data_IF_627218246426
#
_entry.id   IF_627218246426
#
_cell.length_a   1.000
_cell.length_b   1.000
_cell.length_c   1.000
_cell.angle_alpha   90.00
_cell.angle_beta   90.00
_cell.angle_gamma   90.00
#
_symmetry.space_group_name_H-M   'P 1'
#
loop_
_entity.id
_entity.type
_entity.pdbx_description
1 polymer ?
#
# COMPACT_ATOMS: atom_id res chain seq x y z
N UNK A 1 -8.16 29.87 -3.72
CA UNK A 1 -7.57 29.71 -5.14
C UNK A 1 -8.66 29.84 -5.83
N UNK A 2 -9.26 30.71 -6.85
CA UNK A 2 -9.85 30.67 -8.08
C UNK A 2 -9.46 30.62 -9.40
N UNK A 3 -9.65 29.12 -9.37
CA UNK A 3 -9.07 28.68 -10.90
C UNK A 3 -10.42 29.53 -12.02
N UNK A 4 -9.67 30.20 -12.88
CA UNK A 4 -10.72 31.31 -14.09
C UNK A 4 -10.41 30.04 -15.15
N UNK A 5 -11.73 29.26 -14.99
CA UNK A 5 -11.92 28.24 -16.36
C UNK A 5 -12.55 29.17 -17.74
N UNK A 6 -11.32 28.69 -18.68
CA UNK A 6 -11.64 28.77 -19.98
C UNK A 6 -12.33 27.79 -20.50
N UNK A 7 -13.54 27.91 -21.32
CA UNK A 7 -14.19 26.94 -22.13
C UNK A 7 -13.82 27.34 -23.59
N UNK A 8 -12.80 26.43 -24.13
CA UNK A 8 -12.70 26.59 -25.63
C UNK A 8 -13.52 25.53 -26.38
N UNK A 9 -14.26 25.78 -26.87
CA UNK A 9 -15.52 25.03 -28.03
C UNK A 9 -14.14 25.22 -29.70
N UNK A 10 -14.30 24.19 -29.97
CA UNK A 10 -13.56 23.41 -31.44
C UNK A 10 -14.45 22.30 -31.30
N UNK A 11 -14.97 22.86 -32.82
CA UNK A 11 -16.06 21.82 -33.70
C UNK A 11 -15.20 20.90 -34.65
N UNK A 12 -15.40 19.95 -34.60
CA UNK A 12 -14.55 18.71 -35.31
C UNK A 12 -15.79 18.45 -36.35
N UNK A 13 -16.18 18.56 -37.34
CA UNK A 13 -17.08 18.28 -38.03
C UNK A 13 -16.37 16.81 -39.07
N UNK A 14 -16.93 15.97 -38.66
CA UNK A 14 -16.74 15.11 -40.02
C UNK A 14 -17.84 14.31 -40.92
N UNK A 15 -17.53 14.50 -42.07
CA UNK A 15 -18.49 14.01 -42.97
C UNK A 15 -18.99 12.53 -42.97
N UNK A 16 -20.11 12.31 -42.61
CA UNK A 16 -20.87 11.21 -43.06
C UNK A 16 -21.33 10.61 -41.29
N UNK A 17 -22.41 10.17 -41.65
CA UNK A 17 -23.17 9.48 -39.81
C UNK A 17 -23.73 10.52 -39.29
N UNK A 18 -24.97 11.11 -38.33
CA UNK A 18 -25.78 11.19 -37.83
C UNK A 18 -24.73 12.03 -36.70
N UNK A 19 -25.25 13.23 -36.70
CA UNK A 19 -23.85 14.43 -35.46
C UNK A 19 -24.78 13.78 -34.53
N UNK A 20 -23.95 12.75 -33.68
CA UNK A 20 -23.96 13.12 -32.26
C UNK A 20 -22.68 13.86 -31.35
N UNK A 21 -23.48 14.77 -30.97
CA UNK A 21 -23.05 16.18 -30.52
C UNK A 21 -21.93 15.72 -29.55
N UNK A 22 -20.69 15.06 -29.72
CA UNK A 22 -20.22 14.97 -28.19
C UNK A 22 -18.91 15.88 -28.19
N UNK A 23 -19.40 16.78 -27.04
CA UNK A 23 -18.42 18.10 -26.46
C UNK A 23 -17.45 16.93 -26.08
N UNK A 24 -16.44 17.04 -26.47
CA UNK A 24 -15.01 16.78 -25.51
C UNK A 24 -14.85 18.20 -24.64
N UNK A 25 -14.91 18.13 -23.37
CA UNK A 25 -14.48 19.16 -22.74
C UNK A 25 -13.15 18.98 -22.01
N UNK A 26 -12.18 19.46 -22.43
CA UNK A 26 -11.06 18.94 -21.93
C UNK A 26 -10.82 20.50 -21.04
N UNK A 27 -10.32 19.98 -19.60
CA UNK A 27 -10.18 21.18 -19.17
C UNK A 27 -8.46 21.61 -19.15
N UNK A 28 -8.44 22.41 -19.35
CA UNK A 28 -6.71 23.05 -19.55
C UNK A 28 -6.57 23.61 -18.09
N UNK A 29 -5.22 22.91 -17.48
CA UNK A 29 -5.37 23.14 -16.21
C UNK A 29 -3.81 24.43 -16.54
N UNK A 30 -4.41 25.63 -16.18
CA UNK A 30 -2.84 26.85 -16.34
C UNK A 30 -2.29 26.04 -14.97
N UNK A 31 -1.52 25.96 -15.36
CA UNK A 31 -0.40 26.25 -14.01
C UNK A 31 0.06 27.33 -13.29
N UNK A 32 -0.19 27.38 -11.94
CA UNK A 32 0.18 28.41 -11.66
C UNK A 32 1.59 28.96 -12.06
N UNK A 33 2.48 29.90 -12.06
CA UNK A 33 3.34 30.36 -12.47
C UNK A 33 4.28 31.03 -11.04
N UNK A 34 4.81 30.56 -11.14
CA UNK A 34 6.32 30.50 -9.89
C UNK A 34 7.12 31.62 -9.70
N UNK A 35 7.04 32.84 -9.85
CA UNK A 35 7.39 34.34 -9.86
C UNK A 35 8.37 34.55 -8.63
N UNK A 36 8.61 34.05 -7.77
CA UNK A 36 9.36 34.30 -6.51
C UNK A 36 10.73 32.79 -6.61
N UNK A 37 11.73 34.09 -6.62
CA UNK A 37 13.16 33.10 -6.68
C UNK A 37 13.80 33.08 -5.33
N UNK A 38 14.47 32.42 -4.95
CA UNK A 38 15.30 31.99 -3.84
C UNK A 38 16.44 31.93 -4.14
N UNK A 39 17.80 32.26 -3.47
CA UNK A 39 18.83 32.36 -4.05
C UNK A 39 19.71 31.55 -3.08
N UNK A 40 20.44 30.32 -3.21
CA UNK A 40 21.36 29.80 -1.83
C UNK A 40 22.14 29.21 -2.55
N UNK A 41 23.69 29.84 -1.29
CA UNK A 41 24.89 29.55 -1.72
C UNK A 41 25.30 27.78 -1.08
N UNK A 42 25.48 27.17 -2.16
CA UNK A 42 26.16 26.11 -2.34
C UNK A 42 27.63 25.99 -1.82
N UNK A 43 27.96 24.98 -1.67
CA UNK A 43 29.39 24.74 -1.63
C UNK A 43 29.13 23.47 -2.94
N UNK A 44 30.20 23.10 -3.70
CA UNK A 44 30.47 22.58 -4.86
C UNK A 44 29.69 20.77 -4.37
N UNK A 45 30.11 20.55 -3.41
CA UNK A 45 30.52 19.04 -3.19
C UNK A 45 29.15 18.97 -2.64
N UNK A 46 28.17 20.22 -1.80
CA UNK A 46 26.53 19.90 -1.73
C UNK A 46 25.92 20.23 -2.99
N UNK A 47 26.39 21.19 -3.88
CA UNK A 47 25.61 21.28 -4.82
C UNK A 47 25.75 19.22 -5.91
N UNK A 48 26.63 18.81 -5.88
CA UNK A 48 27.17 17.51 -6.62
C UNK A 48 26.08 16.34 -5.82
N UNK A 49 25.95 16.34 -4.54
CA UNK A 49 24.95 15.82 -3.64
C UNK A 49 23.48 15.98 -4.09
N UNK A 50 23.07 17.18 -3.67
CA UNK A 50 22.05 17.33 -4.69
C UNK A 50 21.62 16.79 -5.79
N UNK A 51 22.06 16.97 -6.82
CA UNK A 51 22.12 16.66 -7.94
C UNK A 51 21.83 15.34 -8.32
N UNK A 52 22.70 14.20 -7.58
CA UNK A 52 22.68 12.92 -7.49
C UNK A 52 21.23 12.30 -6.57
N UNK A 53 21.07 12.88 -5.79
CA UNK A 53 19.81 12.40 -5.15
C UNK A 53 18.36 13.03 -5.98
N UNK A 54 18.65 14.48 -6.70
CA UNK A 54 17.68 14.33 -7.57
C UNK A 54 17.46 13.50 -8.59
N UNK A 55 18.35 13.21 -9.39
CA UNK A 55 18.67 12.35 -10.14
C UNK A 55 17.71 10.89 -9.72
N UNK A 56 18.19 10.48 -8.70
CA UNK A 56 18.23 9.21 -7.99
C UNK A 56 16.20 9.00 -7.74
N UNK A 57 15.79 9.88 -7.46
CA UNK A 57 14.36 10.67 -7.08
C UNK A 57 13.61 10.73 -8.85
N UNK A 58 13.84 11.01 -9.77
CA UNK A 58 13.59 11.03 -11.17
C UNK A 58 13.09 12.55 -11.41
N UNK A 59 13.63 13.29 -10.73
CA UNK A 59 13.32 14.72 -10.75
C UNK A 59 14.07 15.93 -10.85
N UNK A 60 13.43 17.43 -10.84
CA UNK A 60 14.01 18.28 -11.33
C UNK A 60 14.52 18.95 -9.88
N UNK A 61 15.52 19.33 -9.99
CA UNK A 61 16.35 19.47 -8.56
C UNK A 61 15.38 20.65 -8.35
N UNK A 62 15.05 21.70 -8.37
CA UNK A 62 13.70 22.45 -8.46
C UNK A 62 13.01 22.23 -7.69
N UNK A 63 12.24 21.08 -8.11
CA UNK A 63 11.24 20.25 -7.43
C UNK A 63 11.53 19.60 -6.15
N UNK A 64 12.84 19.04 -6.55
CA UNK A 64 13.55 17.73 -4.94
C UNK A 64 13.53 19.38 -4.29
N UNK A 65 14.25 20.40 -4.22
CA UNK A 65 14.59 21.10 -3.53
C UNK A 65 12.87 20.91 -2.77
N UNK A 66 11.84 22.03 -3.19
CA UNK A 66 10.87 22.32 -2.59
C UNK A 66 9.90 21.54 -2.00
N UNK A 67 9.97 20.17 -2.99
CA UNK A 67 9.38 18.54 -1.72
C UNK A 67 10.02 18.49 -0.37
N UNK A 68 11.30 18.83 -0.63
CA UNK A 68 12.11 18.16 0.70
C UNK A 68 12.02 19.56 1.42
N UNK A 69 11.62 20.58 1.37
CA UNK A 69 11.49 21.97 2.28
C UNK A 69 10.11 22.29 3.17
N UNK A 70 9.33 21.93 1.76
CA UNK A 70 7.57 21.47 2.12
C UNK A 70 7.39 20.63 2.69
N UNK A 71 7.51 19.52 2.07
CA UNK A 71 6.64 18.45 2.58
C UNK A 71 7.43 17.46 4.12
N UNK A 72 8.61 17.60 4.20
CA UNK A 72 9.41 17.10 4.94
C UNK A 72 9.62 15.69 4.17
N UNK A 73 10.43 14.76 4.18
CA UNK A 73 10.77 13.26 3.87
C UNK A 73 9.70 12.86 3.00
N UNK A 74 10.41 12.52 1.46
CA UNK A 74 9.30 12.11 0.21
C UNK A 74 9.44 10.73 0.58
N UNK A 75 8.22 10.32 1.00
CA UNK A 75 8.12 8.77 0.94
C UNK A 75 8.05 8.49 -0.15
N UNK A 76 8.23 7.76 -0.75
CA UNK A 76 8.92 7.11 -2.49
C UNK A 76 7.88 6.21 -2.52
N UNK A 77 7.40 6.69 -4.05
CA UNK A 77 6.32 5.51 -4.11
C UNK A 77 6.49 3.86 -3.96
N UNK A 78 8.27 3.63 -4.24
CA UNK A 78 8.73 2.03 -3.97
C UNK A 78 8.61 1.85 -2.28
N UNK A 79 8.12 2.63 -1.40
CA UNK A 79 7.65 2.59 0.28
C UNK A 79 6.54 2.30 0.17
N UNK A 80 5.09 2.63 -0.44
CA UNK A 80 4.00 2.58 -0.55
C UNK A 80 3.71 1.09 -1.31
N UNK A 81 4.45 0.77 -1.65
CA UNK A 81 4.52 -0.86 -2.51
C UNK A 81 4.79 -1.94 -1.77
N UNK A 82 6.45 -1.21 -0.94
CA UNK A 82 6.79 -2.23 0.12
C UNK A 82 6.11 -2.34 1.64
N UNK A 83 5.12 -1.32 1.92
CA UNK A 83 4.44 -1.13 2.78
C UNK A 83 2.94 -2.10 2.66
N UNK A 84 2.65 -2.46 1.75
CA UNK A 84 1.59 -3.39 0.95
C UNK A 84 1.72 -4.15 0.88
N UNK A 85 2.88 -5.14 0.66
CA UNK A 85 3.47 -6.29 0.75
C UNK A 85 4.25 -6.94 2.30
N UNK A 86 4.60 -5.59 3.10
CA UNK A 86 4.63 -5.95 4.23
C UNK A 86 3.18 -6.40 4.75
N UNK A 87 2.31 -5.93 4.43
CA UNK A 87 0.86 -5.92 5.06
C UNK A 87 0.00 -7.16 4.60
N UNK A 88 0.35 -7.57 3.74
CA UNK A 88 0.22 -9.01 3.15
C UNK A 88 0.84 -10.13 3.85
N UNK A 89 1.78 -10.08 3.88
CA UNK A 89 2.68 -11.15 4.90
C UNK A 89 2.05 -11.22 6.54
N UNK A 90 2.21 -10.04 7.23
CA UNK A 90 1.58 -9.47 8.14
C UNK A 90 -0.01 -10.40 8.25
N UNK A 91 -0.65 -10.74 7.38
CA UNK A 91 -2.10 -10.94 7.61
C UNK A 91 -1.72 -12.23 7.32
N UNK A 92 -0.44 -13.22 6.04
CA UNK A 92 -0.33 -14.70 6.04
C UNK A 92 -0.37 -14.86 7.72
N UNK A 93 0.63 -14.58 7.92
CA UNK A 93 1.21 -14.80 9.70
C UNK A 93 0.07 -14.74 10.68
N UNK A 94 -0.77 -13.67 10.53
CA UNK A 94 -1.97 -13.87 11.21
C UNK A 94 -3.17 -15.10 11.33
N UNK A 95 -3.03 -15.45 10.07
CA UNK A 95 -4.13 -16.36 9.51
C UNK A 95 -3.41 -18.13 9.56
N UNK A 96 -2.11 -17.99 9.85
CA UNK A 96 -1.14 -19.56 10.29
C UNK A 96 -1.36 -19.46 11.80
N UNK A 97 -1.23 -18.66 12.61
CA UNK A 97 -0.94 -18.29 13.73
C UNK A 97 -2.76 -18.59 14.22
N UNK A 98 -4.25 -17.60 13.53
CA UNK A 98 -5.25 -18.49 14.13
C UNK A 98 -5.66 -20.03 13.64
N UNK A 99 -4.95 -20.32 12.70
CA UNK A 99 -5.35 -21.88 12.56
C UNK A 99 -4.42 -22.85 13.33
N UNK A 100 -3.43 -22.26 13.61
CA UNK A 100 -2.59 -23.20 14.78
C UNK A 100 -3.62 -22.81 15.93
N UNK A 101 -3.74 -21.93 16.41
CA UNK A 101 -4.46 -21.86 18.01
C UNK A 101 -5.63 -22.44 17.97
N UNK A 102 -6.93 -22.71 16.23
CA UNK A 102 -7.57 -24.13 16.24
C UNK A 102 -7.65 -25.35 15.91
N UNK A 103 -6.16 -26.03 16.52
CA UNK A 103 -5.98 -27.00 16.32
C UNK A 103 -6.05 -27.75 17.87
N UNK A 104 -6.67 -28.53 18.21
CA UNK A 104 -6.68 -29.07 19.34
C UNK A 104 -5.50 -29.33 20.22
N UNK A 105 -5.41 -28.41 20.93
CA UNK A 105 -3.99 -28.60 21.78
C UNK A 105 -3.96 -30.16 22.12
N UNK A 106 -2.47 -30.30 22.11
CA UNK A 106 -2.25 -31.76 22.83
C UNK A 106 -2.85 -32.16 24.10
N UNK A 107 -3.36 -31.05 24.30
CA UNK A 107 -3.77 -31.28 25.95
C UNK A 107 -5.22 -32.37 25.70
N UNK A 108 -6.01 -31.61 24.66
CA UNK A 108 -7.22 -32.19 24.24
C UNK A 108 -7.36 -33.63 24.06
N UNK A 109 -6.02 -34.68 22.97
CA UNK A 109 -5.68 -35.62 23.07
C UNK A 109 -5.45 -36.31 24.31
N UNK A 110 -4.36 -35.92 25.10
CA UNK A 110 -4.10 -36.11 26.37
C UNK A 110 -4.91 -36.39 27.08
N UNK A 111 -5.95 -35.99 27.04
CA UNK A 111 -7.15 -35.59 28.00
C UNK A 111 -8.58 -36.48 27.52
N UNK A 112 -8.38 -37.36 26.21
CA UNK A 112 -8.83 -38.14 25.62
C UNK A 112 -8.77 -39.27 25.86
N UNK A 113 -7.06 -39.66 25.59
CA UNK A 113 -6.41 -40.84 25.77
C UNK A 113 -6.44 -41.46 27.08
N UNK A 114 -6.78 -40.36 28.45
CA UNK A 114 -6.37 -40.82 29.67
C UNK A 114 -8.22 -41.26 29.92
N UNK A 115 -8.88 -40.80 29.56
CA UNK A 115 -10.38 -41.20 29.49
C UNK A 115 -10.91 -42.56 28.71
N UNK A 116 -9.97 -43.04 27.84
CA UNK A 116 -10.34 -44.32 26.82
C UNK A 116 -9.49 -45.19 28.02
N UNK A 117 -8.06 -44.72 28.47
CA UNK A 117 -7.53 -46.00 29.38
C UNK A 117 -8.32 -46.09 30.52
N UNK A 118 -8.59 -45.08 31.37
CA UNK A 118 -10.09 -45.21 32.18
C UNK A 118 -11.17 -46.16 31.83
N UNK A 119 -11.71 -46.14 30.94
CA UNK A 119 -12.93 -46.72 30.40
C UNK A 119 -12.25 -48.37 30.07
N UNK A 120 -11.17 -48.42 29.34
CA UNK A 120 -10.43 -49.88 29.40
C UNK A 120 -10.34 -50.69 30.72
N UNK A 121 -9.83 -49.91 31.60
CA UNK A 121 -9.73 -50.42 33.13
C UNK A 121 -10.95 -50.37 33.23
N UNK A 122 -11.87 -49.79 33.66
CA UNK A 122 -13.55 -49.93 34.40
C UNK A 122 -13.98 -51.97 33.25
N UNK A 123 -13.82 -51.58 31.68
CA UNK A 123 -14.55 -52.53 31.32
C UNK A 123 -13.22 -53.98 31.68
N UNK A 124 -12.22 -53.97 32.20
CA UNK A 124 -11.54 -55.08 32.70
C UNK A 124 -11.98 -55.72 33.49
N UNK A 125 -12.02 -54.25 34.70
CA UNK A 125 -12.12 -54.72 35.67
C UNK A 125 -14.47 -55.27 35.70
N UNK A 126 -14.66 -55.06 35.25
CA UNK A 126 -16.16 -55.14 34.88
C UNK A 126 -16.09 -56.68 34.38
N UNK A 127 -15.16 -57.22 33.35
CA UNK A 127 -14.95 -58.58 33.24
C UNK A 127 -14.18 -59.84 33.63
N UNK A 128 -13.92 -59.14 34.90
CA UNK A 128 -13.16 -59.79 36.06
C UNK A 128 -14.17 -60.39 37.00
N UNK A 129 -14.97 -59.41 37.46
CA UNK A 129 -16.21 -59.83 38.38
C UNK A 129 -17.14 -60.97 37.87
N UNK A 130 -17.33 -60.95 36.31
CA UNK A 130 -18.81 -61.55 35.69
C UNK A 130 -17.87 -63.27 35.58
N UNK A 131 -16.47 -63.55 35.39
CA UNK A 131 -15.97 -64.80 35.34
C UNK A 131 -15.81 -65.44 37.03
#
# INVERSE_FOLDING_TARGET
MQGMFLWVQKTLRQPSCRPMFVTLTYSVYMKENRDISIKIRLTEAEKEQLLQRSKEEGKSLSSFIRESALKGRSISKTDVQMIYELRKIGANINQLAKHINTLPSDENILYSLDRINQYLSDVETINRKLL
#
